data_IF_499373882297
#
_entry.id   IF_499373882297
#
_cell.length_a   1.000
_cell.length_b   1.000
_cell.length_c   1.000
_cell.angle_alpha   90.00
_cell.angle_beta   90.00
_cell.angle_gamma   90.00
#
_symmetry.space_group_name_H-M   'P 1'
#
loop_
_entity.id
_entity.type
_entity.pdbx_description
1 polymer ?
#
# COMPACT_ATOMS: atom_id res chain seq x y z
N UNK A 1 -25.88 9.72 -5.23
CA UNK A 1 -27.13 10.73 -4.21
C UNK A 1 -27.98 11.70 -4.66
N UNK A 2 -29.37 11.26 -3.91
CA UNK A 2 -30.49 11.92 -4.66
C UNK A 2 -30.78 12.61 -3.51
N UNK A 3 -30.59 14.32 -3.54
CA UNK A 3 -31.41 14.87 -2.48
C UNK A 3 -30.78 14.60 -0.85
N UNK A 4 -31.73 14.03 0.21
CA UNK A 4 -31.12 13.96 1.21
C UNK A 4 -30.62 12.35 1.27
N UNK A 5 -30.34 11.60 0.26
CA UNK A 5 -30.35 9.86 0.46
C UNK A 5 -28.95 9.56 -0.04
N UNK A 6 -28.09 8.74 0.60
CA UNK A 6 -26.71 8.16 0.02
C UNK A 6 -27.26 6.97 0.15
N UNK A 7 -26.50 6.22 -0.91
CA UNK A 7 -26.86 4.82 -1.39
C UNK A 7 -25.49 4.76 -1.44
N UNK A 8 -24.94 3.69 -1.04
CA UNK A 8 -23.48 3.00 -0.90
C UNK A 8 -23.51 1.45 -0.91
N UNK A 9 -22.99 0.84 -1.90
CA UNK A 9 -22.63 -0.35 -2.54
C UNK A 9 -21.12 -0.72 -2.21
N UNK A 10 -21.22 -1.66 -0.82
CA UNK A 10 -19.83 -2.06 -0.45
C UNK A 10 -18.88 -3.11 -1.18
N UNK A 11 -18.19 -2.99 -1.61
CA UNK A 11 -17.12 -4.05 -2.51
C UNK A 11 -17.57 -5.50 -1.46
N UNK A 12 -17.41 -5.72 -1.05
CA UNK A 12 -17.55 -7.04 -0.20
C UNK A 12 -19.23 -7.51 0.65
N UNK A 13 -19.86 -6.92 -0.15
CA UNK A 13 -21.85 -7.08 0.24
C UNK A 13 -22.34 -7.58 -0.52
N UNK A 14 -23.32 -8.31 -0.58
CA UNK A 14 -24.68 -8.19 -1.83
C UNK A 14 -25.64 -7.15 -1.59
N UNK A 15 -25.25 -6.73 -0.26
CA UNK A 15 -26.24 -5.74 0.21
C UNK A 15 -25.60 -3.89 0.17
N UNK A 16 -26.85 -2.95 -0.09
CA UNK A 16 -26.64 -1.65 -0.45
C UNK A 16 -26.93 -1.43 1.18
N UNK A 17 -26.59 -0.46 1.43
CA UNK A 17 -26.79 0.25 2.59
C UNK A 17 -27.47 2.02 2.31
N UNK A 18 -28.32 2.44 2.52
CA UNK A 18 -29.22 3.45 2.02
C UNK A 18 -29.01 4.81 3.99
N UNK A 19 -28.09 5.66 3.49
CA UNK A 19 -27.72 7.10 4.65
C UNK A 19 -29.14 7.85 4.36
N UNK A 20 -30.07 8.41 4.96
CA UNK A 20 -30.70 9.01 4.83
C UNK A 20 -30.42 10.26 5.85
N UNK A 21 -30.26 11.78 5.29
CA UNK A 21 -29.69 13.00 6.08
C UNK A 21 -30.98 14.07 6.21
N UNK A 22 -31.04 14.24 7.50
CA UNK A 22 -32.09 15.64 7.52
C UNK A 22 -31.29 17.08 7.77
N UNK A 23 -30.56 17.57 6.86
CA UNK A 23 -29.88 18.80 7.27
C UNK A 23 -28.29 18.45 7.13
N UNK A 24 -27.35 18.06 7.86
CA UNK A 24 -25.84 17.49 8.20
C UNK A 24 -26.36 16.67 9.12
N UNK A 25 -27.84 15.88 9.68
CA UNK A 25 -27.92 14.98 10.52
C UNK A 25 -27.97 13.98 9.98
N UNK A 26 -27.45 12.72 10.11
CA UNK A 26 -27.78 11.05 9.97
C UNK A 26 -29.24 10.46 10.49
N UNK A 27 -30.29 10.61 10.37
CA UNK A 27 -31.62 10.34 10.28
C UNK A 27 -31.93 8.97 10.44
N UNK A 28 -31.27 8.42 9.23
CA UNK A 28 -31.11 6.74 9.39
C UNK A 28 -30.30 6.14 8.74
N UNK A 29 -29.94 4.92 8.90
CA UNK A 29 -29.05 3.80 8.23
C UNK A 29 -30.30 2.49 8.06
N UNK A 30 -30.64 2.23 6.74
CA UNK A 30 -30.70 0.92 6.36
C UNK A 30 -30.07 0.41 5.49
N UNK A 31 -30.11 -1.03 5.40
CA UNK A 31 -29.76 -2.51 4.74
C UNK A 31 -30.95 -2.60 3.72
N UNK A 32 -30.44 -2.89 2.48
CA UNK A 32 -31.66 -2.95 1.45
C UNK A 32 -31.12 -3.59 0.45
N UNK A 33 -31.65 -4.35 -0.39
CA UNK A 33 -31.44 -5.34 -1.75
C UNK A 33 -31.16 -4.58 -2.42
N UNK A 34 -30.27 -4.54 -3.20
CA UNK A 34 -30.46 -3.72 -4.56
C UNK A 34 -30.91 -4.13 -5.61
N UNK A 35 -31.29 -5.14 -5.83
CA UNK A 35 -32.25 -5.76 -7.02
C UNK A 35 -33.64 -4.92 -6.72
N UNK A 36 -34.19 -5.69 -5.24
CA UNK A 36 -35.63 -5.36 -5.55
C UNK A 36 -35.87 -4.46 -4.47
N UNK A 37 -35.05 -3.70 -4.22
CA UNK A 37 -35.56 -2.29 -3.13
C UNK A 37 -35.63 -2.58 -1.79
N UNK A 38 -36.04 -3.42 -1.54
CA UNK A 38 -36.15 -4.67 0.18
C UNK A 38 -35.56 -4.04 1.03
N UNK A 39 -35.93 -3.43 2.33
CA UNK A 39 -35.40 -2.92 3.14
C UNK A 39 -35.04 -4.62 4.31
N UNK A 40 -33.83 -4.48 4.65
CA UNK A 40 -33.52 -5.60 5.25
C UNK A 40 -33.39 -5.75 6.87
N UNK A 41 -32.94 -4.67 7.06
CA UNK A 41 -32.79 -3.76 8.52
C UNK A 41 -31.93 -2.25 8.79
N UNK A 42 -32.44 -2.28 10.04
CA UNK A 42 -31.71 -0.36 10.03
C UNK A 42 -30.37 -1.19 10.67
N UNK A 43 -29.73 -0.19 10.61
CA UNK A 43 -28.03 -0.13 11.69
C UNK A 43 -27.46 1.12 12.25
N UNK A 44 -27.04 0.99 13.01
CA UNK A 44 -26.96 1.95 14.21
C UNK A 44 -25.46 3.10 13.52
N UNK A 45 -24.42 2.00 13.03
CA UNK A 45 -23.68 2.70 12.24
C UNK A 45 -23.41 1.87 10.88
N UNK A 46 -22.11 2.45 10.15
CA UNK A 46 -21.54 1.43 9.12
C UNK A 46 -19.86 1.89 8.84
N UNK A 47 -19.27 1.17 8.43
CA UNK A 47 -18.23 1.06 8.28
C UNK A 47 -17.92 1.60 6.60
N UNK A 48 -17.59 2.39 5.48
CA UNK A 48 -17.41 2.48 4.56
C UNK A 48 -15.78 2.26 4.32
N UNK A 49 -14.92 1.75 4.26
CA UNK A 49 -13.85 1.40 3.60
C UNK A 49 -13.24 1.62 2.25
N UNK A 50 -12.03 2.42 2.33
CA UNK A 50 -11.27 3.19 0.90
C UNK A 50 -11.49 2.36 0.05
N UNK A 51 -12.03 2.66 -1.33
CA UNK A 51 -11.78 1.63 -2.50
C UNK A 51 -10.29 1.71 -3.07
N UNK A 52 -9.33 2.55 -2.79
CA UNK A 52 -8.14 2.90 -3.41
C UNK A 52 -7.31 3.05 -2.22
N UNK A 53 -5.50 2.15 -2.09
CA UNK A 53 -4.74 2.52 -1.48
C UNK A 53 -4.64 3.86 -1.06
N UNK A 54 -3.39 4.03 -0.25
CA UNK A 54 -2.78 5.43 0.33
C UNK A 54 -4.09 6.81 0.35
N UNK A 55 -5.24 6.04 0.79
CA UNK A 55 -6.18 6.81 0.98
C UNK A 55 -6.08 7.33 2.54
N UNK A 56 -5.74 8.87 2.97
CA UNK A 56 -5.64 9.47 3.73
C UNK A 56 -6.07 10.63 4.47
N UNK A 57 -5.99 11.12 5.74
CA UNK A 57 -7.08 12.71 6.05
C UNK A 57 -6.21 13.85 5.62
N UNK A 58 -6.70 14.81 5.13
CA UNK A 58 -6.49 16.11 4.41
C UNK A 58 -5.09 16.57 5.26
N UNK A 59 -5.26 16.67 6.28
CA UNK A 59 -3.91 17.04 6.89
C UNK A 59 -2.92 15.98 7.18
N UNK A 60 -2.86 14.67 7.05
CA UNK A 60 -1.59 13.67 6.68
C UNK A 60 -1.15 14.10 5.21
N UNK A 61 -2.31 14.19 4.71
CA UNK A 61 -1.78 14.55 2.70
C UNK A 61 -1.21 15.95 2.96
N UNK A 62 -1.28 16.77 3.60
CA UNK A 62 -0.77 18.21 3.34
C UNK A 62 0.66 17.93 4.32
N UNK A 63 0.91 17.51 5.19
CA UNK A 63 1.94 17.24 6.30
C UNK A 63 2.68 16.54 5.27
N UNK A 64 2.56 15.40 4.41
CA UNK A 64 3.41 14.21 3.06
C UNK A 64 3.89 15.23 2.03
N UNK A 65 2.59 16.26 1.71
CA UNK A 65 2.97 16.98 0.64
C UNK A 65 4.25 18.05 1.11
N UNK A 66 4.36 18.54 2.09
CA UNK A 66 5.47 19.37 2.69
C UNK A 66 6.83 18.51 2.56
N UNK A 67 6.99 17.68 3.24
CA UNK A 67 7.92 16.56 3.28
C UNK A 67 8.87 15.94 1.77
N UNK A 68 7.30 15.85 1.04
CA UNK A 68 8.14 15.39 -0.56
C UNK A 68 8.41 16.92 -0.80
N UNK A 69 7.94 18.12 -0.99
CA UNK A 69 8.93 19.28 -1.59
C UNK A 69 9.85 19.27 -0.89
N UNK A 70 10.37 19.50 0.38
CA UNK A 70 11.09 19.26 1.24
C UNK A 70 12.86 18.40 0.32
N UNK A 71 12.09 17.19 0.43
CA UNK A 71 13.11 15.96 -0.36
C UNK A 71 13.38 16.96 -1.69
N UNK A 72 12.51 16.94 -2.27
CA UNK A 72 12.27 17.68 -3.78
C UNK A 72 13.48 18.40 -4.40
N UNK A 73 13.89 19.77 -2.91
CA UNK A 73 14.12 20.58 -3.16
C UNK A 73 15.65 20.00 -2.73
N UNK A 74 15.93 19.05 -1.84
CA UNK A 74 17.34 18.97 -1.61
C UNK A 74 17.97 17.71 -2.58
N UNK A 75 16.89 17.19 -3.20
CA UNK A 75 17.37 16.20 -4.60
C UNK A 75 17.78 17.25 -5.69
N UNK A 76 16.95 18.17 -6.23
CA UNK A 76 17.44 19.33 -7.34
C UNK A 76 18.90 19.93 -7.15
N UNK A 77 18.84 20.57 -5.81
CA UNK A 77 20.00 21.10 -5.00
C UNK A 77 21.63 19.91 -5.52
N UNK A 78 21.07 18.64 -5.07
CA UNK A 78 21.77 17.28 -5.43
C UNK A 78 22.34 17.51 -6.87
N UNK A 79 21.36 17.29 -7.79
CA UNK A 79 21.55 17.21 -8.91
C UNK A 79 22.41 18.24 -9.64
N UNK A 80 21.94 19.53 -9.56
CA UNK A 80 22.53 20.50 -9.74
C UNK A 80 24.23 20.51 -9.32
N UNK A 81 24.20 20.43 -8.01
CA UNK A 81 26.03 20.66 -7.52
C UNK A 81 26.75 19.36 -8.37
N UNK A 82 26.19 18.29 -8.74
CA UNK A 82 26.94 17.32 -10.08
C UNK A 82 26.33 17.45 -11.73
N UNK A 83 25.73 18.72 -12.05
CA UNK A 83 26.04 19.21 -13.30
C UNK A 83 25.19 18.01 -13.72
N UNK A 84 23.95 17.48 -13.28
CA UNK A 84 23.00 16.68 -14.11
C UNK A 84 21.82 17.37 -14.00
N UNK A 85 21.90 18.40 -15.06
CA UNK A 85 20.59 19.40 -15.12
C UNK A 85 19.28 19.28 -15.66
N UNK A 86 19.63 17.73 -16.54
CA UNK A 86 18.59 17.11 -17.13
C UNK A 86 17.71 15.95 -15.92
N UNK A 87 18.35 15.77 -15.18
CA UNK A 87 17.61 14.86 -14.26
C UNK A 87 17.00 15.76 -12.98
N UNK A 88 17.62 16.82 -13.01
CA UNK A 88 17.04 17.92 -12.07
C UNK A 88 15.95 18.58 -12.46
N UNK A 89 16.02 18.94 -13.95
CA UNK A 89 14.51 19.10 -14.44
C UNK A 89 13.59 18.15 -14.23
N UNK A 90 13.87 17.15 -14.71
CA UNK A 90 12.77 15.48 -15.14
C UNK A 90 12.09 15.41 -13.91
N UNK A 91 13.41 15.76 -12.43
CA UNK A 91 12.36 15.15 -11.02
C UNK A 91 11.82 16.50 -10.67
N UNK A 92 11.67 17.71 -10.98
CA UNK A 92 11.16 18.69 -10.37
C UNK A 92 9.81 19.16 -10.94
N UNK A 93 9.67 18.79 -12.54
CA UNK A 93 8.49 18.91 -13.23
C UNK A 93 7.64 17.81 -12.84
N UNK A 94 8.44 16.32 -12.96
CA UNK A 94 7.03 15.21 -12.45
C UNK A 94 6.71 15.47 -11.12
N UNK A 95 7.43 15.73 -9.85
CA UNK A 95 6.99 15.55 -8.70
C UNK A 95 6.29 16.96 -8.71
N UNK A 96 6.36 18.15 -8.67
CA UNK A 96 5.72 19.34 -8.75
C UNK A 96 4.25 18.81 -9.36
N UNK A 97 4.16 18.21 -10.27
CA UNK A 97 2.70 17.77 -10.96
C UNK A 97 1.98 16.51 -10.15
N UNK A 98 2.61 15.88 -9.41
CA UNK A 98 2.70 14.76 -8.50
C UNK A 98 1.87 15.38 -6.78
N UNK A 99 2.59 16.70 -6.67
CA UNK A 99 2.08 17.12 -5.78
C UNK A 99 0.78 17.77 -6.23
N UNK A 100 0.36 18.84 -7.06
CA UNK A 100 -0.53 19.32 -7.45
C UNK A 100 -1.55 18.54 -7.45
N UNK A 101 -1.53 17.29 -8.34
CA UNK A 101 -2.82 16.16 -7.97
C UNK A 101 -3.16 15.59 -6.55
N UNK A 102 -2.03 15.80 -5.22
CA UNK A 102 -1.80 15.02 -3.97
C UNK A 102 -2.94 15.97 -3.59
N UNK A 103 -2.61 17.07 -3.65
CA UNK A 103 -3.59 18.56 -3.28
C UNK A 103 -5.20 18.96 -4.05
N UNK A 104 -5.26 18.65 -4.80
CA UNK A 104 -5.88 18.75 -5.62
C UNK A 104 -7.02 17.48 -5.57
N UNK A 105 -6.79 16.75 -5.61
CA UNK A 105 -7.82 15.46 -5.91
C UNK A 105 -7.37 14.57 -4.78
N UNK A 106 -6.43 14.16 -3.83
CA UNK A 106 -5.53 13.22 -3.36
C UNK A 106 -5.34 12.44 -3.65
N UNK A 107 -5.26 12.15 -4.73
CA UNK A 107 -4.23 10.92 -5.83
C UNK A 107 -3.75 11.26 -6.64
N UNK A 108 -2.19 11.00 -7.25
CA UNK A 108 -1.52 11.01 -8.24
C UNK A 108 -0.95 9.57 -8.68
N UNK A 109 -0.97 9.26 -10.16
CA UNK A 109 -0.43 7.93 -10.92
C UNK A 109 1.44 7.77 -10.39
N UNK A 110 1.15 6.64 -9.68
CA UNK A 110 2.72 6.51 -8.80
C UNK A 110 2.50 6.76 -7.77
N UNK A 111 1.97 6.74 -6.75
CA UNK A 111 1.45 7.53 -5.45
C UNK A 111 2.36 6.77 -4.55
N UNK A 112 2.42 5.38 -5.02
CA UNK A 112 3.13 4.14 -4.25
C UNK A 112 4.79 4.61 -4.22
N UNK A 113 5.24 5.75 -4.45
CA UNK A 113 6.67 5.92 -4.73
C UNK A 113 6.17 7.52 -3.70
N UNK A 114 5.45 7.78 -2.87
CA UNK A 114 5.53 8.88 -1.63
C UNK A 114 4.75 8.00 -0.70
N UNK A 115 4.92 6.86 -0.94
CA UNK A 115 4.20 5.73 0.45
C UNK A 115 4.21 5.79 1.91
N UNK A 116 5.68 6.24 2.00
CA UNK A 116 7.09 6.35 2.72
C UNK A 116 6.40 8.07 4.06
N UNK A 117 6.13 8.96 2.82
CA UNK A 117 5.25 10.30 3.79
C UNK A 117 3.96 9.75 3.80
N UNK A 118 2.96 9.47 3.19
CA UNK A 118 1.55 9.10 3.56
C UNK A 118 1.70 8.22 4.36
N UNK A 119 2.17 6.99 4.61
CA UNK A 119 1.90 6.29 5.88
C UNK A 119 2.85 6.55 6.97
N UNK A 120 3.72 7.31 6.67
CA UNK A 120 4.32 8.68 8.01
C UNK A 120 5.20 7.10 8.89
N UNK A 121 6.14 6.62 7.92
CA UNK A 121 7.21 5.78 8.15
C UNK A 121 8.83 6.04 8.10
N UNK A 122 9.31 5.58 8.98
CA UNK A 122 10.61 6.59 9.04
C UNK A 122 11.68 5.77 7.80
N UNK A 123 12.61 6.80 7.38
CA UNK A 123 13.08 6.28 6.00
C UNK A 123 14.28 4.64 6.46
N UNK A 124 13.93 3.84 5.46
CA UNK A 124 14.28 2.10 5.66
C UNK A 124 13.75 1.39 6.49
N UNK A 125 12.84 1.76 7.29
CA UNK A 125 11.69 0.55 7.91
C UNK A 125 10.96 -0.11 6.84
N UNK A 126 10.57 -1.05 7.39
CA UNK A 126 9.99 -2.48 7.24
C UNK A 126 8.17 -1.47 6.23
N UNK A 127 7.71 -1.92 5.06
CA UNK A 127 7.02 -1.46 4.79
C UNK A 127 5.84 -2.29 4.92
N UNK A 128 4.41 -1.94 5.50
CA UNK A 128 3.14 -2.54 5.74
C UNK A 128 3.00 -3.71 4.19
N UNK A 129 2.57 -4.48 4.56
CA UNK A 129 2.20 -5.74 3.71
C UNK A 129 0.70 -6.22 4.09
N UNK A 130 0.15 -6.61 3.46
CA UNK A 130 -0.67 -7.91 3.37
C UNK A 130 -0.41 -8.69 4.38
N UNK A 131 0.35 -8.96 4.62
CA UNK A 131 1.06 -10.15 6.34
C UNK A 131 0.73 -9.33 7.48
N UNK A 132 0.42 -8.33 7.52
CA UNK A 132 0.53 -7.22 8.94
C UNK A 132 -0.91 -6.93 9.24
N UNK A 133 -1.78 -7.73 8.56
CA UNK A 133 -3.44 -7.45 8.53
C UNK A 133 -4.00 -8.92 9.38
N UNK A 134 -3.18 -9.99 9.38
CA UNK A 134 -3.50 -11.06 9.92
C UNK A 134 -2.99 -10.71 11.67
N UNK A 135 -4.01 -11.86 12.63
CA UNK A 135 -3.85 -11.59 14.18
C UNK A 135 -2.43 -12.70 13.55
N UNK A 136 -1.95 -12.22 15.22
CA UNK A 136 -0.28 -12.72 15.51
C UNK A 136 -0.07 -14.06 15.30
N UNK A 137 -1.13 -15.35 15.48
CA UNK A 137 -1.03 -16.53 15.40
C UNK A 137 -1.60 -16.77 14.09
N UNK A 138 -1.42 -16.19 12.92
CA UNK A 138 -1.80 -16.92 11.44
C UNK A 138 -0.61 -17.72 11.28
N UNK A 139 -1.16 -18.76 10.50
CA UNK A 139 -1.06 -19.52 9.58
C UNK A 139 -0.17 -19.78 8.33
N UNK A 140 1.20 -19.19 7.63
CA UNK A 140 1.35 -19.57 6.11
C UNK A 140 1.81 -20.41 5.50
N UNK A 141 0.67 -20.63 4.49
CA UNK A 141 1.24 -22.26 3.81
C UNK A 141 1.50 -21.91 2.43
N UNK A 142 3.13 -22.43 2.28
CA UNK A 142 3.53 -21.86 1.02
C UNK A 142 3.93 -22.86 -0.37
N UNK A 143 2.96 -22.75 -0.95
CA UNK A 143 2.47 -23.54 -2.05
C UNK A 143 3.87 -23.49 -3.52
N UNK A 144 3.96 -24.44 -3.85
CA UNK A 144 5.47 -24.84 -4.65
C UNK A 144 6.38 -23.99 -4.36
N UNK A 145 7.13 -24.22 -3.06
CA UNK A 145 8.12 -23.92 -1.74
C UNK A 145 9.54 -23.52 -2.24
N UNK A 146 10.01 -24.67 -3.23
CA UNK A 146 11.34 -24.76 -3.81
C UNK A 146 11.53 -23.75 -5.02
N UNK A 147 10.14 -22.93 -5.25
CA UNK A 147 10.08 -21.92 -6.30
C UNK A 147 9.86 -20.76 -5.84
N UNK A 148 8.72 -20.74 -4.72
CA UNK A 148 8.98 -19.43 -4.14
C UNK A 148 9.67 -18.72 -3.32
N UNK A 149 10.48 -19.42 -2.36
CA UNK A 149 11.64 -19.22 -1.46
C UNK A 149 12.66 -18.88 -2.15
N UNK A 150 13.77 -18.92 -3.89
CA UNK A 150 14.18 -18.22 -4.35
C UNK A 150 13.36 -16.64 -4.81
N UNK A 151 12.38 -16.81 -5.49
CA UNK A 151 12.03 -15.68 -5.67
C UNK A 151 11.58 -14.82 -4.45
N UNK A 152 11.39 -15.10 -2.93
CA UNK A 152 11.33 -14.12 -2.20
C UNK A 152 12.48 -13.68 -1.88
N UNK A 153 13.73 -14.30 -1.92
CA UNK A 153 15.43 -13.85 -1.42
C UNK A 153 15.71 -12.86 -2.71
N UNK A 154 15.09 -13.26 -3.85
CA UNK A 154 15.84 -12.40 -4.88
C UNK A 154 14.85 -11.09 -5.40
N UNK A 155 13.46 -10.85 -4.97
CA UNK A 155 13.15 -9.74 -4.97
C UNK A 155 13.06 -8.47 -4.54
N UNK A 156 13.79 -8.10 -3.34
CA UNK A 156 14.23 -7.20 -2.30
C UNK A 156 15.10 -6.41 -3.57
N UNK A 157 16.48 -7.34 -3.44
CA UNK A 157 17.79 -7.03 -4.29
C UNK A 157 17.36 -6.50 -5.90
N UNK A 158 16.68 -7.38 -6.83
CA UNK A 158 16.06 -6.64 -7.94
C UNK A 158 14.82 -5.34 -7.90
N UNK A 159 14.12 -5.49 -6.96
CA UNK A 159 13.31 -4.00 -6.81
C UNK A 159 14.46 -3.13 -6.47
N UNK A 160 15.44 -2.69 -5.48
CA UNK A 160 16.63 -2.04 -4.89
C UNK A 160 17.26 -1.71 -6.41
N UNK A 161 17.97 -2.35 -7.36
CA UNK A 161 18.82 -2.10 -8.46
C UNK A 161 17.89 -1.64 -9.11
N UNK A 162 16.49 -1.55 -9.32
CA UNK A 162 16.22 -1.10 -10.78
C UNK A 162 14.91 0.78 -9.87
N UNK A 163 15.03 0.53 -8.96
CA UNK A 163 15.22 1.79 -8.54
C UNK A 163 15.68 2.43 -8.35
N UNK A 164 17.19 2.25 -7.62
CA UNK A 164 18.23 3.25 -7.99
C UNK A 164 18.44 3.63 -9.28
N UNK A 165 18.07 3.27 -9.78
CA UNK A 165 18.00 3.31 -11.61
C UNK A 165 17.57 4.68 -11.89
N UNK A 166 16.15 4.56 -11.45
CA UNK A 166 14.73 5.64 -11.63
C UNK A 166 14.90 6.44 -10.79
N UNK A 167 15.79 6.47 -9.48
CA UNK A 167 16.48 8.17 -8.87
C UNK A 167 17.86 8.19 -8.94
N UNK A 168 18.91 7.84 -9.37
CA UNK A 168 19.91 8.24 -9.97
C UNK A 168 19.72 9.14 -11.17
N UNK A 169 18.60 9.02 -12.01
CA UNK A 169 18.84 9.45 -13.76
C UNK A 169 17.18 10.40 -13.32
N UNK A 170 16.50 10.55 -11.90
CA UNK A 170 16.24 11.97 -11.85
C UNK A 170 14.64 11.36 -12.01
N UNK A 171 14.01 10.01 -11.77
CA UNK A 171 12.53 10.03 -12.44
C UNK A 171 11.79 9.40 -11.20
N UNK A 172 12.57 9.43 -9.48
CA UNK A 172 12.02 9.12 -8.72
C UNK A 172 12.72 9.93 -7.66
N UNK A 173 12.21 10.21 -6.45
CA UNK A 173 12.86 11.09 -5.51
C UNK A 173 12.95 9.39 -4.67
N UNK A 174 13.97 9.73 -3.62
CA UNK A 174 14.88 8.80 -2.83
C UNK A 174 13.94 8.11 -1.97
N UNK A 175 13.13 8.38 -1.03
CA UNK A 175 12.07 7.62 -0.49
C UNK A 175 11.23 6.86 -1.07
N UNK A 176 11.34 6.85 -2.82
CA UNK A 176 10.67 5.83 -3.72
C UNK A 176 11.24 4.42 -3.20
N UNK A 177 12.52 4.34 -2.53
CA UNK A 177 13.09 3.53 -2.12
C UNK A 177 12.43 2.55 -0.83
N UNK A 178 11.78 3.04 -0.47
CA UNK A 178 11.11 2.67 0.48
C UNK A 178 9.93 1.84 0.43
N UNK A 179 9.42 2.13 -0.75
CA UNK A 179 8.38 1.27 -1.37
C UNK A 179 8.95 0.11 -2.18
N UNK A 180 9.02 -0.77 -1.40
CA UNK A 180 9.83 -2.26 -1.15
C UNK A 180 9.51 -3.35 -0.74
N UNK A 181 9.54 -4.24 -1.55
CA UNK A 181 9.30 -5.70 -1.09
C UNK A 181 9.82 -6.21 0.27
N UNK A 182 9.57 -6.95 0.91
CA UNK A 182 10.36 -7.51 2.48
C UNK A 182 11.58 -7.92 1.81
N UNK A 183 12.47 -7.43 2.92
CA UNK A 183 13.73 -8.60 2.94
C UNK A 183 13.19 -9.93 3.53
N UNK A 184 13.94 -10.92 2.89
CA UNK A 184 13.95 -12.14 3.24
C UNK A 184 13.42 -12.57 4.78
N UNK A 185 14.52 -11.93 5.72
CA UNK A 185 14.61 -11.73 6.91
C UNK A 185 13.84 -11.15 8.04
N UNK A 186 13.02 -10.23 7.05
CA UNK A 186 11.65 -9.15 7.49
C UNK A 186 10.18 -10.61 7.42
N UNK A 187 10.92 -11.06 6.54
CA UNK A 187 9.37 -12.10 6.06
C UNK A 187 9.60 -13.39 7.33
N UNK A 188 11.07 -13.35 7.76
CA UNK A 188 11.00 -14.75 8.65
C UNK A 188 10.73 -14.42 9.53
N UNK A 189 10.94 -13.42 10.27
CA UNK A 189 10.21 -12.58 11.55
C UNK A 189 8.63 -12.38 11.74
N UNK A 190 8.08 -12.20 10.53
CA UNK A 190 6.92 -12.22 10.81
C UNK A 190 5.95 -13.73 10.77
N UNK A 191 6.55 -14.67 9.49
CA UNK A 191 6.30 -15.75 9.13
C UNK A 191 6.72 -16.83 10.72
N UNK A 192 6.06 -16.88 11.93
CA UNK A 192 6.30 -17.79 12.73
C UNK A 192 5.78 -19.09 12.33
N UNK A 193 4.71 -19.13 11.64
CA UNK A 193 4.15 -21.01 11.42
C UNK A 193 4.54 -20.88 10.04
N UNK A 194 4.66 -22.05 9.62
CA UNK A 194 4.72 -21.84 8.31
C UNK A 194 4.68 -23.81 7.76
N UNK A 195 4.44 -23.60 6.57
CA UNK A 195 3.93 -25.52 5.99
C UNK A 195 4.69 -24.90 4.93
N UNK A 196 5.62 -25.64 3.82
CA UNK A 196 5.94 -25.93 3.27
C UNK A 196 5.41 -26.59 2.37
N UNK A 197 4.55 -26.48 1.24
CA UNK A 197 4.04 -27.81 0.24
C UNK A 197 4.99 -27.98 -1.00
N UNK A 198 5.56 -28.95 -1.10
CA UNK A 198 6.95 -29.11 -2.13
C UNK A 198 6.30 -31.01 -2.86
N UNK A 199 6.67 -30.56 -3.75
CA UNK A 199 7.14 -32.27 -4.62
C UNK A 199 8.50 -32.26 -4.20
N UNK A 200 9.35 -31.27 -4.67
CA UNK A 200 11.13 -31.48 -4.55
C UNK A 200 11.55 -30.53 -3.43
N UNK A 201 11.45 -30.47 -2.20
CA UNK A 201 11.71 -29.69 -1.15
C UNK A 201 13.01 -29.38 -1.46
N UNK A 202 13.67 -28.21 -1.27
CA UNK A 202 15.30 -27.66 -0.89
C UNK A 202 15.97 -28.01 0.32
N UNK A 203 16.92 -27.55 0.31
CA UNK A 203 17.87 -27.51 1.46
C UNK A 203 17.44 -27.09 2.88
N UNK A 204 16.75 -25.69 1.94
CA UNK A 204 15.85 -24.61 3.04
C UNK A 204 15.02 -25.32 3.51
N UNK A 205 13.67 -26.03 3.07
CA UNK A 205 12.84 -26.28 3.59
C UNK A 205 12.73 -27.67 4.31
N UNK A 206 13.97 -28.68 4.40
CA UNK A 206 14.32 -29.51 5.13
C UNK A 206 15.05 -29.24 6.27
N UNK A 207 15.89 -28.04 6.36
CA UNK A 207 16.74 -27.49 7.94
C UNK A 207 15.61 -26.62 8.65
N UNK A 208 14.36 -26.06 7.80
CA UNK A 208 13.90 -25.47 8.78
C UNK A 208 12.43 -25.85 9.31
N UNK A 209 12.04 -27.39 8.60
CA UNK A 209 11.26 -28.18 9.13
C UNK A 209 11.74 -29.38 10.16
N UNK A 210 12.97 -29.04 10.58
CA UNK A 210 13.68 -30.21 11.05
C UNK A 210 13.84 -31.20 10.73
N UNK A 211 13.38 -32.14 9.49
CA UNK A 211 13.63 -32.67 9.13
C UNK A 211 12.11 -33.56 8.80
N UNK A 212 10.92 -33.09 9.81
CA UNK A 212 9.59 -33.77 9.73
C UNK A 212 9.46 -33.48 8.06
N UNK A 213 8.69 -34.67 7.64
CA UNK A 213 7.87 -35.28 6.48
C UNK A 213 6.75 -35.38 6.57
N UNK A 214 5.40 -35.23 6.57
CA UNK A 214 4.16 -36.11 5.46
C UNK A 214 4.15 -35.87 4.25
N UNK A 215 4.49 -37.66 4.20
CA UNK A 215 4.21 -37.88 2.60
C UNK A 215 2.77 -37.85 2.23
#
# INVERSE_FOLDING_TARGET
ARGDTLDIFPSGSENAVRVELFGDEVESIKEFNPLTGEILGLRNHISVYPASHYVTSKENMERAVNEIEDELAERIKWFNERGKLLEAQRIEQRTRYDIEMLREIGVCKGIENYSRYISNVAAGEKPYTLIDYFPDDFLIIIDESHVMLPQLHAMYAGNLSRKNSLVDYGFRLPSALDNRPLKFEEFENIAKQVIYVSATPSDYEREKSGGQRKA
#
